data_IF_736956160493
#
_entry.id   IF_736956160493
#
_cell.length_a   1.000
_cell.length_b   1.000
_cell.length_c   1.000
_cell.angle_alpha   90.00
_cell.angle_beta   90.00
_cell.angle_gamma   90.00
#
_symmetry.space_group_name_H-M   'P 1'
#
loop_
_entity.id
_entity.type
_entity.pdbx_description
1 polymer ?
2 non-polymer ?
#
# COMPACT_ATOMS: atom_id res chain seq x y z
N UNK A 1 5.31 13.62 2.74
CA UNK A 1 4.36 12.62 3.20
C UNK A 1 2.92 13.03 2.91
N UNK A 2 2.55 12.97 1.63
CA UNK A 2 1.20 13.33 1.22
C UNK A 2 1.02 13.17 -0.29
N UNK A 3 0.29 12.15 -0.69
CA UNK A 3 0.05 11.88 -2.10
C UNK A 3 1.35 11.85 -2.89
N UNK A 4 2.14 10.80 -2.68
CA UNK A 4 3.41 10.65 -3.37
C UNK A 4 3.26 9.84 -4.65
N UNK A 5 3.88 10.31 -5.72
CA UNK A 5 3.81 9.63 -7.01
C UNK A 5 4.86 8.53 -7.11
N UNK A 6 4.41 7.30 -7.32
CA UNK A 6 5.32 6.17 -7.43
C UNK A 6 5.08 5.39 -8.72
N UNK A 7 6.12 5.28 -9.54
CA UNK A 7 6.02 4.57 -10.81
C UNK A 7 6.50 3.13 -10.67
N UNK A 8 5.77 2.21 -11.30
CA UNK A 8 6.13 0.80 -11.24
C UNK A 8 5.74 0.08 -12.54
N UNK A 9 6.24 -1.14 -12.71
CA UNK A 9 5.94 -1.92 -13.91
C UNK A 9 5.28 -3.24 -13.52
N UNK A 10 4.41 -3.74 -14.40
CA UNK A 10 3.72 -5.00 -14.16
C UNK A 10 4.70 -6.11 -13.84
N UNK A 11 4.54 -6.72 -12.68
CA UNK A 11 5.42 -7.81 -12.28
C UNK A 11 6.66 -7.31 -11.56
N UNK A 12 6.72 -6.01 -11.33
CA UNK A 12 7.86 -5.41 -10.64
C UNK A 12 7.53 -5.12 -9.18
N UNK A 13 8.50 -5.38 -8.29
CA UNK A 13 8.34 -5.16 -6.85
C UNK A 13 8.28 -3.68 -6.50
N UNK A 14 7.45 -3.34 -5.52
CA UNK A 14 7.30 -1.96 -5.08
C UNK A 14 7.07 -1.88 -3.57
N UNK A 15 7.66 -0.87 -2.94
CA UNK A 15 7.51 -0.68 -1.50
C UNK A 15 6.94 0.69 -1.18
N UNK A 16 6.15 0.76 -0.10
CA UNK A 16 5.54 2.01 0.31
C UNK A 16 5.74 2.26 1.81
N UNK A 17 5.85 3.52 2.19
CA UNK A 17 6.03 3.88 3.59
C UNK A 17 4.80 4.59 4.14
N UNK A 18 4.55 4.41 5.43
CA UNK A 18 3.40 5.03 6.08
C UNK A 18 3.85 6.08 7.10
N UNK A 19 3.79 7.35 6.70
CA UNK A 19 4.18 8.43 7.58
C UNK A 19 3.54 8.30 8.95
N UNK A 20 4.32 7.85 9.93
CA UNK A 20 3.79 7.67 11.28
C UNK A 20 4.47 6.54 12.02
N UNK A 21 4.61 5.40 11.36
CA UNK A 21 5.23 4.23 11.97
C UNK A 21 6.72 4.15 11.58
N UNK A 22 7.59 4.54 12.50
CA UNK A 22 9.04 4.52 12.28
C UNK A 22 9.59 3.09 12.23
N UNK A 23 10.91 2.97 12.38
CA UNK A 23 11.56 1.67 12.35
C UNK A 23 11.03 0.76 13.46
N UNK A 24 10.25 1.34 14.36
CA UNK A 24 9.67 0.59 15.47
C UNK A 24 9.07 -0.72 14.97
N UNK A 25 8.72 -1.60 15.92
CA UNK A 25 8.12 -2.90 15.60
C UNK A 25 6.70 -2.77 15.06
N UNK A 26 6.14 -3.91 14.61
CA UNK A 26 4.78 -3.95 14.06
C UNK A 26 3.71 -3.72 15.12
N UNK A 27 3.24 -2.49 15.23
CA UNK A 27 2.22 -2.14 16.21
C UNK A 27 0.84 -2.09 15.57
N UNK A 28 -0.16 -1.67 16.33
CA UNK A 28 -1.53 -1.58 15.84
C UNK A 28 -1.63 -0.57 14.71
N UNK A 29 -2.29 -0.96 13.62
CA UNK A 29 -2.46 -0.09 12.46
C UNK A 29 -3.31 -0.76 11.39
N UNK A 30 -3.83 0.04 10.47
CA UNK A 30 -4.66 -0.48 9.39
C UNK A 30 -4.06 -0.13 8.03
N UNK A 31 -4.25 -1.02 7.07
CA UNK A 31 -3.72 -0.80 5.72
C UNK A 31 -4.82 -0.98 4.68
N UNK A 32 -4.91 -0.03 3.75
CA UNK A 32 -5.92 -0.09 2.70
C UNK A 32 -5.31 0.27 1.35
N UNK A 33 -5.76 -0.42 0.29
CA UNK A 33 -5.26 -0.17 -1.05
C UNK A 33 -6.39 -0.18 -2.07
N UNK A 34 -6.40 0.80 -2.96
CA UNK A 34 -7.43 0.89 -3.99
C UNK A 34 -6.83 0.72 -5.38
N UNK A 35 -7.33 -0.27 -6.11
CA UNK A 35 -6.85 -0.55 -7.45
C UNK A 35 -8.00 -0.87 -8.40
N UNK A 36 -7.68 -1.08 -9.67
CA UNK A 36 -8.70 -1.39 -10.65
C UNK A 36 -9.54 -0.18 -11.02
N UNK A 37 -10.86 -0.35 -11.00
CA UNK A 37 -11.78 0.73 -11.33
C UNK A 37 -12.57 1.17 -10.11
N UNK A 38 -12.95 0.20 -9.28
CA UNK A 38 -13.71 0.48 -8.07
C UNK A 38 -14.00 -0.80 -7.28
N UNK A 39 -14.11 -1.91 -8.00
CA UNK A 39 -14.38 -3.20 -7.37
C UNK A 39 -13.10 -4.03 -7.26
N UNK A 40 -11.98 -3.36 -7.07
CA UNK A 40 -10.69 -4.04 -6.95
C UNK A 40 -9.99 -3.65 -5.66
N UNK A 41 -10.56 -2.69 -4.94
CA UNK A 41 -9.98 -2.21 -3.68
C UNK A 41 -9.93 -3.34 -2.66
N UNK A 42 -8.77 -3.52 -2.04
CA UNK A 42 -8.59 -4.56 -1.03
C UNK A 42 -8.00 -3.98 0.25
N UNK A 43 -8.26 -4.64 1.37
CA UNK A 43 -7.75 -4.20 2.67
C UNK A 43 -6.54 -5.00 3.08
N UNK A 44 -5.41 -4.31 3.29
CA UNK A 44 -4.18 -4.95 3.70
C UNK A 44 -4.00 -4.90 5.20
N UNK A 45 -3.38 -5.94 5.76
CA UNK A 45 -3.16 -6.01 7.20
C UNK A 45 -1.67 -6.21 7.50
N UNK A 46 -1.29 -5.95 8.76
CA UNK A 46 0.10 -6.09 9.22
C UNK A 46 0.55 -7.54 9.27
N UNK A 47 -0.36 -8.45 8.92
CA UNK A 47 -0.05 -9.87 8.93
C UNK A 47 -0.17 -10.47 7.53
N UNK A 48 0.78 -10.13 6.66
CA UNK A 48 0.76 -10.64 5.31
C UNK A 48 1.54 -11.93 5.16
N UNK A 49 2.07 -12.44 6.28
CA UNK A 49 2.82 -13.66 6.24
C UNK A 49 2.04 -14.82 5.68
N UNK A 50 2.38 -15.22 4.45
CA UNK A 50 1.69 -16.33 3.81
C UNK A 50 1.17 -15.97 2.43
N UNK A 51 0.11 -15.14 2.39
CA UNK A 51 -0.50 -14.70 1.14
C UNK A 51 0.39 -13.75 0.35
N UNK A 52 1.56 -13.45 0.91
CA UNK A 52 2.51 -12.55 0.27
C UNK A 52 2.77 -12.98 -1.17
N UNK A 53 2.77 -14.28 -1.41
CA UNK A 53 3.00 -14.82 -2.75
C UNK A 53 1.82 -14.51 -3.67
N UNK A 54 0.64 -14.32 -3.08
CA UNK A 54 -0.55 -14.03 -3.84
C UNK A 54 -0.73 -12.52 -4.02
N UNK A 55 -0.49 -11.77 -2.96
CA UNK A 55 -0.62 -10.31 -3.00
C UNK A 55 0.66 -9.64 -2.52
N UNK A 56 0.67 -9.25 -1.25
CA UNK A 56 1.82 -8.58 -0.65
C UNK A 56 1.81 -8.71 0.87
N UNK A 57 2.89 -8.26 1.50
CA UNK A 57 3.00 -8.32 2.95
C UNK A 57 3.28 -6.94 3.54
N UNK A 58 3.10 -6.80 4.85
CA UNK A 58 3.33 -5.53 5.52
C UNK A 58 4.59 -5.58 6.37
N UNK A 59 5.43 -4.57 6.23
CA UNK A 59 6.68 -4.50 6.99
C UNK A 59 6.41 -4.27 8.47
N UNK A 60 7.38 -4.62 9.31
CA UNK A 60 7.27 -4.47 10.76
C UNK A 60 7.30 -3.01 11.20
N UNK A 61 7.90 -2.16 10.37
CA UNK A 61 7.99 -0.73 10.66
C UNK A 61 6.71 -0.01 10.23
N UNK A 62 5.76 -0.77 9.72
CA UNK A 62 4.50 -0.19 9.28
C UNK A 62 4.53 0.21 7.81
N UNK A 63 5.27 -0.56 7.02
CA UNK A 63 5.38 -0.29 5.58
C UNK A 63 4.70 -1.37 4.77
N UNK A 64 4.75 -1.23 3.45
CA UNK A 64 4.13 -2.21 2.55
C UNK A 64 5.10 -2.63 1.46
N UNK A 65 5.25 -3.95 1.28
CA UNK A 65 6.14 -4.49 0.28
C UNK A 65 5.40 -5.43 -0.67
N UNK A 66 5.57 -5.21 -1.97
CA UNK A 66 4.91 -6.03 -2.97
C UNK A 66 5.94 -6.78 -3.82
N UNK A 67 5.73 -8.09 -3.97
CA UNK A 67 6.62 -8.95 -4.76
C UNK A 67 6.54 -8.66 -6.25
N UNK A 68 5.35 -8.28 -6.71
CA UNK A 68 5.14 -7.97 -8.11
C UNK A 68 3.79 -7.29 -8.34
N UNK A 69 3.81 -5.98 -8.50
CA UNK A 69 2.59 -5.20 -8.71
C UNK A 69 2.05 -5.42 -10.12
N UNK A 70 0.83 -5.96 -10.20
CA UNK A 70 0.21 -6.21 -11.49
C UNK A 70 -0.60 -5.02 -11.97
N UNK A 71 -0.92 -5.02 -13.26
CA UNK A 71 -1.70 -3.95 -13.85
C UNK A 71 -3.02 -3.74 -13.10
N UNK A 72 -3.54 -4.82 -12.53
CA UNK A 72 -4.79 -4.76 -11.79
C UNK A 72 -4.56 -4.14 -10.41
N UNK A 73 -3.33 -4.21 -9.93
CA UNK A 73 -2.99 -3.64 -8.63
C UNK A 73 -2.77 -2.14 -8.72
N UNK A 74 -2.82 -1.62 -9.94
CA UNK A 74 -2.62 -0.19 -10.17
C UNK A 74 -3.75 0.63 -9.53
N UNK A 75 -3.39 1.76 -8.94
CA UNK A 75 -4.38 2.61 -8.30
C UNK A 75 -3.76 3.54 -7.27
N UNK A 76 -4.44 3.68 -6.13
CA UNK A 76 -3.95 4.54 -5.06
C UNK A 76 -3.82 3.77 -3.75
N UNK A 77 -2.71 3.98 -3.07
CA UNK A 77 -2.46 3.30 -1.80
C UNK A 77 -2.70 4.25 -0.62
N UNK A 78 -3.38 3.76 0.40
CA UNK A 78 -3.68 4.56 1.59
C UNK A 78 -3.33 3.78 2.85
N UNK A 79 -2.61 4.44 3.76
CA UNK A 79 -2.21 3.82 5.02
C UNK A 79 -2.64 4.68 6.21
N UNK A 80 -2.79 4.05 7.37
CA UNK A 80 -3.20 4.75 8.58
C UNK A 80 -2.45 4.22 9.79
N UNK A 81 -2.10 5.11 10.71
CA UNK A 81 -1.38 4.74 11.92
C UNK A 81 -1.95 5.45 13.14
N UNK A 82 -1.64 4.93 14.32
CA UNK A 82 -2.11 5.53 15.56
C UNK A 82 -0.96 5.72 16.55
N UNK A 83 -0.79 6.95 17.02
CA UNK A 83 0.27 7.27 17.96
C UNK A 83 -0.22 7.12 19.40
N UNK A 84 0.70 7.23 20.36
CA UNK A 84 0.37 7.11 21.76
C UNK A 84 -0.41 8.32 22.24
N UNK A 85 -0.31 9.42 21.49
CA UNK A 85 -1.00 10.65 21.84
C UNK A 85 -2.50 10.54 21.56
N UNK A 86 -2.86 9.58 20.70
CA UNK A 86 -4.25 9.39 20.36
C UNK A 86 -4.58 9.84 18.95
N UNK A 87 -3.65 10.56 18.33
CA UNK A 87 -3.84 11.06 16.98
C UNK A 87 -3.45 10.00 15.95
N UNK A 88 -4.15 10.01 14.81
CA UNK A 88 -3.88 9.05 13.75
C UNK A 88 -3.12 9.71 12.60
N UNK A 89 -2.23 8.96 11.98
CA UNK A 89 -1.43 9.47 10.86
C UNK A 89 -1.96 8.95 9.53
N UNK A 90 -2.14 9.85 8.57
CA UNK A 90 -2.63 9.47 7.25
C UNK A 90 -1.51 9.51 6.22
N UNK A 91 -1.54 8.56 5.29
CA UNK A 91 -0.52 8.49 4.25
C UNK A 91 -1.11 7.96 2.94
N UNK A 92 -1.00 8.76 1.89
CA UNK A 92 -1.52 8.38 0.59
C UNK A 92 -0.41 8.34 -0.47
N UNK A 93 -0.25 7.19 -1.11
CA UNK A 93 0.78 7.03 -2.13
C UNK A 93 0.18 6.52 -3.43
N UNK A 94 0.33 7.30 -4.49
CA UNK A 94 -0.20 6.94 -5.80
C UNK A 94 0.76 6.01 -6.53
N UNK A 95 0.23 4.90 -7.05
CA UNK A 95 1.05 3.93 -7.78
C UNK A 95 0.53 3.74 -9.20
N UNK A 96 1.45 3.68 -10.16
CA UNK A 96 1.09 3.50 -11.55
C UNK A 96 1.91 2.38 -12.19
N UNK A 97 1.22 1.48 -12.89
CA UNK A 97 1.89 0.35 -13.55
C UNK A 97 2.17 0.67 -15.01
N UNK A 98 2.70 -0.32 -15.72
CA UNK A 98 3.03 -0.16 -17.14
C UNK A 98 1.77 0.09 -17.97
N UNK A 99 1.05 -0.98 -18.27
CA UNK A 99 -0.18 -0.88 -19.05
C UNK A 99 -1.26 -0.15 -18.28
N UNK A 100 -2.07 0.64 -18.98
CA UNK A 100 -3.15 1.40 -18.36
C UNK A 100 -4.49 1.03 -18.97
N UNK A 101 -5.57 1.32 -18.23
CA UNK A 101 -6.94 1.04 -18.68
C UNK A 101 -7.37 1.94 -19.83
N UNK A 102 -6.85 3.16 -19.83
CA UNK A 102 -7.19 4.10 -20.89
C UNK A 102 -8.13 5.20 -20.41
N UNK A 103 -9.41 4.86 -20.28
CA UNK A 103 -10.41 5.82 -19.83
C UNK A 103 -10.49 5.85 -18.31
N UNK A 104 -10.59 7.06 -17.74
CA UNK A 104 -10.68 7.24 -16.29
C UNK A 104 -12.00 6.75 -15.72
N UNK A 105 -12.07 6.63 -14.40
CA UNK A 105 -13.28 6.17 -13.74
C UNK A 105 -14.32 7.27 -13.68
X LIG B 1 -5.30 10.96 3.47
X LIG B 1 -4.79 10.27 2.29
X LIG B 1 -5.06 11.06 1.04
X LIG B 1 -4.19 11.80 0.58
X LIG B 1 -5.60 8.92 2.09
X LIG B 1 -7.08 9.26 2.04
X LIG B 1 -7.90 8.77 3.14
X LIG B 1 -7.74 7.35 3.06
X LIG B 1 -7.01 6.73 3.98
X LIG B 1 -6.43 7.41 5.02
X LIG B 1 -6.72 5.36 4.05
X LIG B 1 -5.53 6.49 5.59
X LIG B 1 -5.08 6.73 6.92
X LIG B 1 -6.07 5.12 5.30
X LIG B 1 -7.14 4.76 6.34
X LIG B 1 -5.88 10.45 4.12
X LIG B 1 -3.73 10.00 2.37
X LIG B 1 -5.43 8.28 2.97
X LIG B 1 -5.30 8.41 1.18
X LIG B 1 -7.51 8.93 1.08
X LIG B 1 -7.17 10.31 2.12
X LIG B 1 -8.95 9.03 2.95
X LIG B 1 -7.59 9.18 4.10
X LIG B 1 -8.25 6.82 2.35
X LIG B 1 -7.01 4.66 3.42
X LIG B 1 -5.31 4.32 5.32
X LIG B 1 -7.31 5.62 7.01
X LIG B 1 -6.79 3.90 6.94
X LIG B 1 -8.07 4.50 5.82
#
# INVERSE_FOLDING_TARGET
GSAQNITARIGEPLVLKCKGAPKKPPQRLEWKLNTGRTEAWKVLSPQGGGPWDSVARVLPNGSLFLPAVGIQDEGIFRCQAMNRNGKETKSNYRVRVYQIPGKPE
IOR N CA C O CB CG CD NE C1 N5 N2 C4 O4 C3 C6 H HA HB3 HB2 HG3 HG2 HD3 HD2 HE H5 H3 H63 H61 H62
#
